data_IF_114521772576
#
_entry.id   IF_114521772576
#
_cell.length_a   1.000
_cell.length_b   1.000
_cell.length_c   1.000
_cell.angle_alpha   90.00
_cell.angle_beta   90.00
_cell.angle_gamma   90.00
#
_symmetry.space_group_name_H-M   'P 1'
#
loop_
_entity.id
_entity.type
_entity.pdbx_description
1 polymer ?
#
# COMPACT_ATOMS: atom_id res chain seq x y z
N UNK A 1 -25.09 13.25 14.55
CA UNK A 1 -26.11 11.94 13.46
C UNK A 1 -25.96 10.58 13.63
N UNK A 2 -26.93 10.02 14.16
CA UNK A 2 -26.82 8.80 14.34
C UNK A 2 -27.20 8.27 12.55
N UNK A 3 -26.15 7.22 12.56
CA UNK A 3 -26.00 6.43 11.13
C UNK A 3 -27.70 5.39 10.81
N UNK A 4 -28.00 5.20 9.56
CA UNK A 4 -29.64 4.91 9.63
C UNK A 4 -29.64 3.21 9.85
N UNK A 5 -30.24 2.98 10.72
CA UNK A 5 -30.71 1.62 10.93
C UNK A 5 -30.28 0.06 10.16
N UNK A 6 -29.73 0.35 9.08
CA UNK A 6 -29.86 -0.79 7.87
C UNK A 6 -28.59 -0.23 7.33
N UNK A 7 -27.76 0.15 7.30
CA UNK A 7 -26.74 0.29 6.56
C UNK A 7 -25.79 -0.74 6.62
N UNK A 8 -26.20 -2.00 5.45
CA UNK A 8 -25.04 -3.08 5.64
C UNK A 8 -23.95 -2.65 4.48
N UNK A 9 -22.68 -2.55 5.48
CA UNK A 9 -21.39 -2.05 4.89
C UNK A 9 -20.93 -3.42 3.67
N UNK A 10 -20.66 -2.39 2.49
CA UNK A 10 -19.76 -2.90 1.50
C UNK A 10 -19.14 -3.63 1.80
N UNK A 11 -18.84 -5.12 0.63
CA UNK A 11 -17.40 -6.00 0.44
C UNK A 11 -16.33 -5.16 0.71
N UNK A 12 -15.79 -3.95 0.21
CA UNK A 12 -14.86 -2.90 0.95
C UNK A 12 -14.57 -2.20 2.15
N UNK A 13 -15.81 -2.00 2.75
CA UNK A 13 -15.73 -1.73 4.43
C UNK A 13 -15.47 -2.50 4.97
N UNK A 14 -15.98 -4.04 4.72
CA UNK A 14 -15.04 -4.92 5.40
C UNK A 14 -13.51 -5.49 5.36
N UNK A 15 -13.34 -4.82 4.29
CA UNK A 15 -11.82 -5.40 3.70
C UNK A 15 -10.95 -3.99 4.75
N UNK A 16 -11.36 -2.83 4.01
CA UNK A 16 -10.93 -1.21 5.01
C UNK A 16 -10.34 -1.78 6.25
N UNK A 17 -11.80 -1.84 7.10
CA UNK A 17 -11.54 -2.88 8.85
C UNK A 17 -10.84 -3.70 9.05
N UNK A 18 -10.49 -4.86 8.34
CA UNK A 18 -9.81 -5.60 8.42
C UNK A 18 -8.68 -5.42 8.39
N UNK A 19 -8.06 -4.55 7.45
CA UNK A 19 -6.82 -3.97 7.16
C UNK A 19 -6.22 -3.15 8.17
N UNK A 20 -7.73 -1.86 9.11
CA UNK A 20 -7.32 -1.31 9.99
C UNK A 20 -6.76 -2.33 11.13
N UNK A 21 -7.19 -3.40 11.89
CA UNK A 21 -7.12 -4.49 12.50
C UNK A 21 -5.59 -5.27 11.97
N UNK A 22 -5.66 -5.60 10.87
CA UNK A 22 -4.11 -5.98 10.61
C UNK A 22 -2.86 -5.14 11.18
N UNK A 23 -3.20 -3.75 10.20
CA UNK A 23 -2.13 -2.83 10.75
C UNK A 23 -2.12 -2.62 12.71
N UNK A 24 -3.00 -2.45 13.05
CA UNK A 24 -2.91 -2.33 14.72
C UNK A 24 -2.24 -3.38 15.43
N UNK A 25 -2.72 -4.75 15.18
CA UNK A 25 -3.44 -5.57 16.15
C UNK A 25 -2.80 -7.00 15.36
N UNK A 26 -2.17 -6.88 13.72
CA UNK A 26 -1.97 -8.45 13.40
C UNK A 26 -2.96 -9.18 13.21
N UNK A 27 -2.23 -9.76 11.86
CA UNK A 27 -3.38 -11.14 11.15
C UNK A 27 -3.78 -11.82 12.73
N UNK A 28 -3.68 -12.40 13.64
CA UNK A 28 -4.26 -13.06 14.68
C UNK A 28 -5.52 -12.36 15.25
N UNK A 29 -5.81 -11.20 14.87
CA UNK A 29 -6.62 -10.77 15.69
C UNK A 29 -7.98 -10.51 14.71
N UNK A 30 -7.57 -10.42 13.76
CA UNK A 30 -8.47 -10.64 12.53
C UNK A 30 -10.17 -11.70 12.70
N UNK A 31 -11.34 -11.11 13.33
CA UNK A 31 -11.95 -12.18 13.79
C UNK A 31 -13.30 -11.32 13.31
N UNK A 32 -14.24 -12.03 13.10
CA UNK A 32 -15.43 -11.53 12.20
C UNK A 32 -16.15 -10.72 13.57
N UNK A 33 -16.26 -11.36 14.38
CA UNK A 33 -17.23 -10.25 15.60
C UNK A 33 -16.24 -9.13 15.88
N UNK A 34 -15.18 -9.13 15.52
CA UNK A 34 -14.16 -8.13 16.06
C UNK A 34 -14.26 -6.67 15.27
N UNK A 35 -14.60 -7.17 13.63
CA UNK A 35 -14.31 -6.55 13.10
C UNK A 35 -15.92 -5.88 12.53
N UNK A 36 -17.10 -6.74 13.03
CA UNK A 36 -18.42 -6.64 13.15
C UNK A 36 -18.76 -5.29 13.81
N UNK A 37 -17.87 -5.46 15.24
CA UNK A 37 -18.07 -4.35 16.12
C UNK A 37 -17.51 -2.93 16.23
N UNK A 38 -15.94 -3.03 15.15
CA UNK A 38 -15.84 -2.16 14.85
C UNK A 38 -16.69 -1.26 13.92
N UNK A 39 -17.46 -2.42 13.04
CA UNK A 39 -18.48 -1.08 12.03
C UNK A 39 -19.41 -1.16 12.39
N UNK A 40 -19.70 -1.36 13.14
CA UNK A 40 -21.19 -1.08 14.39
C UNK A 40 -22.48 -1.81 13.67
N UNK A 41 -21.52 -3.37 12.96
CA UNK A 41 -22.89 -4.57 12.58
C UNK A 41 -22.78 -5.83 13.24
N UNK A 42 -23.62 -6.47 12.37
CA UNK A 42 -24.08 -7.63 13.41
C UNK A 42 -23.07 -8.55 12.69
N UNK A 43 -22.60 -10.17 13.12
CA UNK A 43 -21.83 -10.99 12.37
C UNK A 43 -22.49 -11.73 10.77
N UNK A 44 -23.67 -11.43 11.69
CA UNK A 44 -24.68 -12.31 10.19
C UNK A 44 -24.06 -11.46 9.32
N UNK A 45 -23.93 -10.19 9.03
CA UNK A 45 -24.07 -9.40 7.77
C UNK A 45 -23.02 -9.53 6.84
N UNK A 46 -21.44 -10.42 7.85
CA UNK A 46 -20.59 -10.89 6.52
C UNK A 46 -20.49 -11.55 5.84
N UNK A 47 -21.65 -12.67 6.39
CA UNK A 47 -22.04 -13.95 5.22
C UNK A 47 -22.29 -13.59 4.06
N UNK A 48 -22.77 -12.11 3.54
CA UNK A 48 -23.31 -11.71 2.47
C UNK A 48 -21.97 -11.53 1.96
N UNK A 49 -21.33 -11.12 1.99
CA UNK A 49 -19.54 -10.86 1.35
C UNK A 49 -18.84 -11.57 1.17
N UNK A 50 -18.72 -12.91 2.42
CA UNK A 50 -17.64 -13.46 2.89
C UNK A 50 -18.10 -14.65 3.27
N UNK A 51 -17.45 -15.94 2.54
CA UNK A 51 -17.60 -17.49 3.52
C UNK A 51 -16.95 -17.58 4.26
N UNK A 52 -15.97 -17.05 4.77
CA UNK A 52 -15.14 -17.40 6.02
C UNK A 52 -14.20 -16.25 5.92
N UNK A 53 -13.11 -16.20 6.91
CA UNK A 53 -12.05 -15.64 7.41
C UNK A 53 -11.17 -15.55 6.75
N UNK A 54 -11.22 -17.04 6.16
CA UNK A 54 -9.49 -16.80 4.78
C UNK A 54 -10.24 -15.96 3.60
N UNK A 55 -11.36 -16.58 2.92
CA UNK A 55 -11.82 -15.37 1.96
C UNK A 55 -11.54 -13.95 2.05
N UNK A 56 -11.78 -13.74 3.63
CA UNK A 56 -11.54 -11.98 4.00
C UNK A 56 -10.16 -12.07 4.00
N UNK A 57 -9.40 -12.76 4.50
CA UNK A 57 -7.82 -12.54 4.35
C UNK A 57 -7.16 -12.44 3.30
N UNK A 58 -7.80 -13.44 2.36
CA UNK A 58 -7.38 -12.88 0.57
C UNK A 58 -7.94 -12.22 0.24
N UNK A 59 -9.24 -11.41 0.14
CA UNK A 59 -9.56 -10.03 -0.12
C UNK A 59 -8.94 -9.01 0.75
N UNK A 60 -8.17 -9.13 1.43
CA UNK A 60 -7.21 -7.95 2.06
C UNK A 60 -6.31 -7.83 1.31
N UNK A 61 -5.71 -8.93 1.07
CA UNK A 61 -4.38 -9.27 0.33
C UNK A 61 -4.10 -9.16 -1.02
N UNK A 62 -5.82 -9.55 -1.56
CA UNK A 62 -5.97 -9.13 -3.36
C UNK A 62 -6.04 -7.41 -3.10
N UNK A 63 -6.80 -6.97 -2.29
CA UNK A 63 -6.93 -5.45 -2.72
C UNK A 63 -5.67 -4.89 -2.34
N UNK A 64 -4.82 -5.00 -1.38
CA UNK A 64 -3.17 -4.39 -1.27
C UNK A 64 -2.67 -5.01 -2.53
N UNK A 65 -2.50 -6.11 -3.07
CA UNK A 65 -2.10 -6.44 -4.09
C UNK A 65 -2.33 -4.98 -5.17
N UNK A 66 -3.39 -5.15 -5.59
CA UNK A 66 -4.31 -4.26 -6.66
C UNK A 66 -4.25 -2.52 -5.96
N UNK A 67 -4.35 -2.52 -4.84
CA UNK A 67 -3.65 -0.89 -4.49
C UNK A 67 -2.16 -0.30 -5.46
N UNK A 68 -1.43 -1.38 -5.83
CA UNK A 68 -0.50 -0.60 -6.80
C UNK A 68 -0.86 -0.47 -7.79
N UNK A 69 -1.42 -1.88 -8.44
CA UNK A 69 -1.52 -1.82 -9.96
C UNK A 69 -2.51 -0.47 -10.42
N UNK A 70 -3.20 -0.36 -9.86
CA UNK A 70 -4.28 0.34 -10.35
C UNK A 70 -4.44 1.87 -10.54
N UNK A 71 -4.31 2.43 -9.44
CA UNK A 71 -3.92 3.83 -8.98
C UNK A 71 -2.85 4.25 -9.17
N UNK A 72 -1.71 4.02 -8.73
CA UNK A 72 -0.45 4.95 -8.28
C UNK A 72 0.30 4.85 -9.39
N UNK A 73 0.05 3.27 -10.19
CA UNK A 73 1.14 3.19 -11.74
C UNK A 73 0.22 3.65 -12.74
N UNK A 74 -1.08 3.59 -13.00
CA UNK A 74 -1.74 4.47 -14.10
C UNK A 74 -1.91 6.02 -13.97
N UNK A 75 -2.16 6.49 -12.81
CA UNK A 75 -1.60 8.05 -12.41
C UNK A 75 0.03 8.25 -12.71
N UNK A 76 0.50 7.42 -12.60
CA UNK A 76 2.09 7.94 -12.67
C UNK A 76 2.13 8.03 -14.42
N UNK A 77 1.68 6.80 -15.35
CA UNK A 77 1.54 6.46 -16.83
C UNK A 77 0.63 7.73 -17.25
N UNK A 78 -0.56 8.04 -16.50
CA UNK A 78 -0.80 8.90 -17.62
C UNK A 78 -0.47 10.48 -17.37
N UNK A 79 0.79 10.64 -16.29
CA UNK A 79 0.90 12.31 -16.29
C UNK A 79 1.88 12.38 -16.83
N UNK A 80 1.59 13.52 -17.62
CA UNK A 80 2.16 14.20 -19.16
C UNK A 80 3.21 15.17 -18.94
N UNK A 81 3.76 15.65 -17.67
CA UNK A 81 4.73 16.44 -17.34
C UNK A 81 5.88 16.16 -17.55
N UNK A 82 6.83 16.65 -17.07
CA UNK A 82 8.50 16.51 -16.98
C UNK A 82 8.87 15.03 -16.10
N UNK A 83 9.26 13.84 -16.85
CA UNK A 83 9.80 12.98 -15.72
C UNK A 83 10.20 12.44 -14.93
N UNK A 84 10.88 13.14 -14.35
CA UNK A 84 11.84 13.45 -13.16
C UNK A 84 11.05 14.14 -11.85
N UNK A 85 9.96 14.87 -12.24
CA UNK A 85 8.94 15.51 -11.74
C UNK A 85 7.84 14.46 -11.41
N UNK A 86 7.54 13.37 -12.31
CA UNK A 86 6.63 12.40 -12.29
C UNK A 86 7.04 11.45 -10.86
N UNK A 87 8.55 11.14 -10.98
CA UNK A 87 9.24 10.62 -9.53
C UNK A 87 9.01 11.52 -8.20
N UNK A 88 8.65 12.46 -8.59
CA UNK A 88 8.95 13.00 -7.25
C UNK A 88 6.95 13.21 -6.92
N UNK A 89 6.33 13.52 -7.65
CA UNK A 89 4.82 13.11 -6.88
C UNK A 89 4.40 11.69 -6.92
N UNK A 90 5.25 10.66 -7.30
CA UNK A 90 4.88 9.49 -6.52
C UNK A 90 5.34 9.30 -5.34
N UNK A 91 6.79 10.07 -4.96
CA UNK A 91 7.18 9.86 -4.02
C UNK A 91 6.41 10.74 -2.58
N UNK A 92 6.03 11.35 -3.13
CA UNK A 92 5.11 12.50 -1.85
C UNK A 92 4.02 11.77 -2.16
N UNK A 93 3.33 10.94 -2.91
CA UNK A 93 1.63 10.13 -2.73
C UNK A 93 2.22 8.88 -1.46
N UNK A 94 3.03 8.03 -1.93
CA UNK A 94 3.28 7.12 -1.09
C UNK A 94 3.69 7.48 0.56
N UNK A 95 4.15 8.59 0.60
CA UNK A 95 4.79 8.84 1.77
C UNK A 95 3.18 9.34 2.95
N UNK A 96 2.64 10.19 1.36
CA UNK A 96 0.82 10.68 2.39
C UNK A 96 0.28 9.85 2.27
N UNK A 97 -0.16 8.40 1.65
CA UNK A 97 -0.98 7.49 1.83
C UNK A 97 -0.31 6.60 2.83
N UNK A 98 0.47 6.43 3.78
CA UNK A 98 0.77 5.41 4.68
C UNK A 98 1.29 4.14 3.84
N UNK A 99 1.63 3.95 2.83
CA UNK A 99 1.69 2.90 2.33
C UNK A 99 2.36 1.37 2.91
N UNK A 100 3.43 2.31 3.13
CA UNK A 100 3.98 1.30 4.08
C UNK A 100 3.87 0.72 5.63
N UNK A 101 2.97 1.46 6.28
CA UNK A 101 2.07 0.14 7.39
C UNK A 101 1.37 -0.68 7.05
N UNK A 102 0.65 -0.67 5.82
CA UNK A 102 -0.09 -2.10 5.30
C UNK A 102 0.99 -2.95 4.42
N UNK A 103 2.14 -2.61 4.10
CA UNK A 103 3.33 -3.58 3.58
C UNK A 103 4.24 -3.98 4.73
N UNK A 104 4.45 -3.20 5.68
CA UNK A 104 5.21 -3.92 7.35
C UNK A 104 3.87 -5.06 7.84
N UNK A 105 2.73 -4.58 8.02
CA UNK A 105 2.21 -5.72 8.43
C UNK A 105 1.82 -7.07 7.44
N UNK A 106 1.51 -6.91 6.78
CA UNK A 106 1.46 -7.90 5.38
C UNK A 106 3.21 -9.00 5.73
N UNK A 107 4.08 -8.14 5.57
CA UNK A 107 5.68 -8.58 6.02
C UNK A 107 5.79 -9.36 7.07
N UNK A 108 4.78 -9.03 8.28
CA UNK A 108 4.85 -9.91 9.23
C UNK A 108 4.29 -11.50 9.24
N UNK A 109 3.20 -10.97 8.45
CA UNK A 109 2.12 -11.96 8.09
C UNK A 109 2.82 -13.07 7.37
N UNK A 110 3.23 -12.67 6.35
CA UNK A 110 3.57 -13.48 5.03
C UNK A 110 5.20 -14.42 5.72
N UNK A 111 5.48 -14.31 7.31
CA UNK A 111 6.41 -15.18 7.72
C UNK A 111 6.11 -16.45 8.36
N UNK A 112 4.62 -16.54 7.75
CA UNK A 112 3.91 -17.62 8.44
C UNK A 112 2.61 -18.09 7.04
N UNK A 113 3.31 -17.71 6.46
CA UNK A 113 2.00 -17.83 5.18
C UNK A 113 2.71 -17.75 3.86
N UNK A 114 3.02 -19.13 3.40
CA UNK A 114 3.70 -18.95 1.90
C UNK A 114 3.36 -18.31 0.60
N UNK A 115 1.79 -18.25 0.75
CA UNK A 115 0.96 -17.82 -0.39
C UNK A 115 1.16 -16.25 0.02
N UNK A 116 1.19 -15.62 1.23
CA UNK A 116 1.32 -14.40 1.40
C UNK A 116 2.31 -13.94 1.28
N UNK A 117 3.78 -14.71 1.38
CA UNK A 117 5.22 -14.08 1.14
C UNK A 117 5.78 -14.45 -0.41
N UNK A 118 4.98 -15.37 -1.17
CA UNK A 118 4.84 -15.14 -2.92
C UNK A 118 3.97 -13.79 -3.19
N UNK A 119 2.99 -13.99 -2.40
CA UNK A 119 2.08 -12.07 -3.04
C UNK A 119 3.01 -11.13 -2.67
N UNK A 120 3.66 -10.89 -1.61
CA UNK A 120 4.48 -9.88 -0.89
C UNK A 120 5.66 -10.06 -2.23
N UNK A 121 6.60 -10.90 -2.69
CA UNK A 121 7.52 -10.74 -3.72
C UNK A 121 7.05 -10.46 -4.82
N UNK A 122 5.69 -10.74 -5.11
CA UNK A 122 5.47 -10.10 -6.65
C UNK A 122 5.34 -8.62 -6.75
N UNK A 123 4.99 -8.17 -5.25
CA UNK A 123 4.32 -6.46 -5.02
C UNK A 123 6.01 -5.75 -5.24
N UNK A 124 6.91 -6.63 -4.11
CA UNK A 124 8.01 -5.65 -4.61
C UNK A 124 9.05 -5.58 -5.75
N UNK A 125 8.80 -6.96 -6.50
CA UNK A 125 9.59 -6.68 -7.53
C UNK A 125 8.67 -6.16 -8.71
N UNK A 126 7.33 -6.16 -8.38
CA UNK A 126 6.43 -4.97 -9.90
C UNK A 126 6.82 -3.47 -9.55
N UNK A 127 7.25 -3.45 -8.40
CA UNK A 127 7.66 -2.03 -7.32
C UNK A 127 8.78 -1.69 -8.15
N UNK A 128 10.37 -2.54 -8.20
CA UNK A 128 11.61 -2.22 -8.39
C UNK A 128 10.67 -2.34 -10.00
N UNK A 129 10.50 -2.96 -11.05
CA UNK A 129 10.28 -2.63 -12.30
C UNK A 129 9.74 -1.15 -12.72
N UNK A 130 8.54 -1.00 -11.85
CA UNK A 130 7.92 0.62 -12.36
C UNK A 130 8.84 1.60 -11.89
N UNK A 131 9.54 1.31 -10.99
CA UNK A 131 10.41 2.27 -10.84
C UNK A 131 11.76 2.21 -11.52
N UNK A 132 12.24 1.33 -12.00
CA UNK A 132 13.15 1.17 -13.50
C UNK A 132 12.69 1.65 -14.10
N UNK A 133 11.27 1.70 -15.05
CA UNK A 133 10.95 2.08 -16.25
C UNK A 133 10.51 3.81 -15.93
N UNK A 134 10.51 4.06 -14.98
CA UNK A 134 10.31 5.78 -14.71
C UNK A 134 12.06 6.68 -14.81
N UNK A 135 12.62 6.34 -14.12
CA UNK A 135 14.26 6.05 -14.26
C UNK A 135 14.52 6.20 -15.44
N UNK A 136 14.09 5.38 -16.51
CA UNK A 136 14.19 5.17 -17.84
C UNK A 136 13.81 5.95 -18.66
N UNK A 137 12.57 6.27 -18.11
CA UNK A 137 11.39 7.87 -18.88
C UNK A 137 12.40 9.05 -18.63
N UNK A 138 13.16 8.96 -17.61
CA UNK A 138 14.14 9.98 -16.71
C UNK A 138 15.10 10.05 -17.58
N UNK A 139 15.53 9.77 -18.77
CA UNK A 139 16.77 9.55 -19.53
C UNK A 139 17.76 8.47 -18.77
N UNK A 140 17.92 8.40 -17.67
CA UNK A 140 19.11 7.33 -17.06
C UNK A 140 19.58 6.12 -18.25
N UNK A 141 20.61 5.37 -18.05
CA UNK A 141 20.71 3.90 -18.68
C UNK A 141 19.96 2.78 -17.97
N UNK A 142 19.64 1.70 -18.40
CA UNK A 142 19.28 1.37 -17.98
C UNK A 142 19.69 -0.03 -16.48
N UNK A 143 21.24 -0.03 -16.55
CA UNK A 143 21.92 0.13 -15.22
C UNK A 143 21.50 1.13 -14.01
N UNK A 144 21.82 2.47 -14.49
CA UNK A 144 21.26 3.45 -13.36
C UNK A 144 20.04 3.48 -13.06
N UNK A 145 19.15 3.31 -13.98
CA UNK A 145 17.82 3.43 -13.51
C UNK A 145 17.35 1.64 -12.89
N UNK A 146 17.89 0.70 -13.12
CA UNK A 146 17.97 -0.51 -11.85
C UNK A 146 18.34 0.16 -10.50
N UNK A 147 19.02 0.52 -10.40
CA UNK A 147 19.82 1.03 -8.92
C UNK A 147 19.18 2.00 -8.87
N UNK A 148 18.93 3.39 -9.32
CA UNK A 148 17.81 4.58 -8.54
C UNK A 148 16.82 3.88 -8.26
N UNK A 149 15.94 3.10 -8.88
CA UNK A 149 14.54 2.73 -8.84
C UNK A 149 14.68 1.84 -7.59
N UNK A 150 15.62 0.69 -7.49
CA UNK A 150 15.91 -0.08 -6.25
C UNK A 150 15.70 1.24 -5.07
N UNK A 151 17.29 1.95 -4.84
CA UNK A 151 17.20 2.28 -4.10
C UNK A 151 16.15 3.53 -3.65
N UNK A 152 15.42 3.84 -4.17
CA UNK A 152 13.68 4.97 -4.01
C UNK A 152 12.88 4.11 -3.67
N UNK A 153 12.25 2.52 -3.72
CA UNK A 153 11.64 1.68 -3.27
C UNK A 153 12.15 1.40 -2.00
N UNK A 154 13.65 1.28 -1.93
CA UNK A 154 14.23 0.98 -0.01
C UNK A 154 13.85 2.06 0.58
N UNK A 155 14.13 3.04 0.46
CA UNK A 155 13.95 4.50 1.00
C UNK A 155 12.37 5.10 1.47
N UNK A 156 11.71 4.76 0.39
CA UNK A 156 10.63 5.34 0.37
C UNK A 156 9.59 3.94 1.45
N UNK A 157 10.18 2.34 1.22
CA UNK A 157 9.77 1.92 2.63
C UNK A 157 10.23 1.92 3.70
N UNK A 158 11.80 2.54 3.80
CA UNK A 158 12.27 2.99 5.32
C UNK A 158 11.33 4.48 5.84
N UNK A 159 11.39 5.31 4.92
CA UNK A 159 10.34 6.43 5.49
C UNK A 159 9.32 6.59 6.49
N UNK A 160 8.48 5.51 5.18
CA UNK A 160 7.26 5.28 5.48
C UNK A 160 6.73 4.36 6.76
N UNK A 161 7.95 3.44 6.72
CA UNK A 161 7.70 2.64 8.37
C UNK A 161 8.35 3.20 9.72
N UNK A 162 9.29 4.74 9.19
CA UNK A 162 9.79 5.38 10.07
C UNK A 162 8.58 6.25 10.38
N UNK A 163 7.63 6.78 9.83
CA UNK A 163 6.58 7.41 9.89
C UNK A 163 6.75 8.82 9.63
N UNK A 164 8.03 9.30 8.40
CA UNK A 164 7.90 10.25 7.89
C UNK A 164 6.84 11.25 7.61
N UNK A 165 5.92 11.30 7.34
CA UNK A 165 4.62 12.18 7.16
C UNK A 165 4.05 12.25 8.42
N UNK A 166 4.76 12.21 9.57
CA UNK A 166 4.04 12.78 10.72
C UNK A 166 5.15 13.94 11.07
N UNK A 167 6.02 13.69 10.47
CA UNK A 167 7.57 15.20 10.64
C UNK A 167 7.13 15.93 9.87
N UNK A 168 7.15 17.25 11.07
CA UNK A 168 6.72 18.66 9.92
C UNK A 168 8.41 19.05 8.57
N UNK A 169 7.70 19.33 7.87
CA UNK A 169 8.53 19.45 6.49
C UNK A 169 8.93 18.15 5.62
N UNK A 170 8.46 17.57 5.68
CA UNK A 170 8.67 15.82 5.20
C UNK A 170 8.73 15.84 3.97
N UNK A 171 7.95 16.74 3.41
CA UNK A 171 8.24 17.03 1.52
C UNK A 171 9.30 18.07 1.28
N UNK A 172 9.91 18.16 2.16
CA UNK A 172 11.04 18.61 1.93
C UNK A 172 12.35 17.81 1.71
N UNK A 173 12.41 16.77 2.97
CA UNK A 173 13.38 15.80 2.89
C UNK A 173 12.99 15.43 1.88
N UNK A 174 11.56 14.33 0.68
CA UNK A 174 11.45 13.85 -0.23
C UNK A 174 12.03 14.76 -0.82
N UNK A 175 11.88 15.90 -1.44
CA UNK A 175 12.30 16.60 -2.66
C UNK A 175 13.88 16.72 -2.55
N UNK A 176 14.65 16.47 -1.58
CA UNK A 176 16.25 16.15 -1.50
C UNK A 176 16.54 15.19 -2.04
N UNK A 177 16.00 13.84 -1.06
CA UNK A 177 15.78 12.91 -1.79
C UNK A 177 16.07 12.09 -2.91
N UNK A 178 14.72 13.18 -3.85
CA UNK A 178 14.15 13.00 -4.83
C UNK A 178 15.58 13.50 -5.81
N UNK A 179 16.03 14.85 -5.48
CA UNK A 179 17.04 15.79 -5.85
C UNK A 179 18.39 14.85 -6.17
N UNK A 180 18.55 14.34 -5.14
CA UNK A 180 19.49 13.18 -5.43
C UNK A 180 19.55 12.20 -6.28
N UNK A 181 18.55 11.54 -6.08
CA UNK A 181 18.10 10.23 -6.98
C UNK A 181 17.73 10.85 -8.56
N UNK A 182 17.58 12.04 -9.09
CA UNK A 182 17.98 12.64 -9.88
C UNK A 182 18.67 13.49 -10.95
N UNK A 183 19.82 13.71 -9.89
CA UNK A 183 20.96 14.05 -10.45
C UNK A 183 21.81 13.60 -11.37
#
# INVERSE_FOLDING_TARGET
>A
MEKPKNQRASRKEWLLAATDVLNRDGVDKIKVVSIARELNLTSGSFYWHFRDVQDLLQGVLDHWENALTANIIDDAQAFTGEPKQRILNLMCQVIREDAARTDAAIKVWSRRSPTVEAAFSRVIASRFSFAKWMFEEAGFSESEAAIRGRMMVAVLMGEALAGIAKQEGWEDIIRDEWSILTN
#
